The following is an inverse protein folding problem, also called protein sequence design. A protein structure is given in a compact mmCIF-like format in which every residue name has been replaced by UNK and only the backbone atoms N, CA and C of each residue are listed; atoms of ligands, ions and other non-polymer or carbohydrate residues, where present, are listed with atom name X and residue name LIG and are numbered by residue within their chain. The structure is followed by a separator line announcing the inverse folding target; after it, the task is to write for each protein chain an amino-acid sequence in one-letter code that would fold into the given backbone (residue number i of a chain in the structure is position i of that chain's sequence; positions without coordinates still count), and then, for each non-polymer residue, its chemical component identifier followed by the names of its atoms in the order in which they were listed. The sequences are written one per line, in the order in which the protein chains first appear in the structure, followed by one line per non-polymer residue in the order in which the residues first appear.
data_IF_375830704281
#
_entry.id   IF_375830704281
#
_cell.length_a   1.000
_cell.length_b   1.000
_cell.length_c   1.000
_cell.angle_alpha   90.00
_cell.angle_beta   90.00
_cell.angle_gamma   90.00
#
_symmetry.space_group_name_H-M   'P 1'
#
loop_
_entity.id
_entity.type
_entity.pdbx_description
1 polymer ?
#
# COMPACT_ATOMS: atom_id res chain seq x y z
N UNK A 1 -12.66 -1.48 2.55
CA UNK A 1 -11.39 -0.76 3.45
C UNK A 1 -10.28 -2.06 3.36
N UNK A 2 -9.27 -1.16 3.25
CA UNK A 2 -7.90 -1.99 3.83
C UNK A 2 -7.77 -1.44 5.17
N UNK A 3 -6.71 -2.14 6.01
CA UNK A 3 -5.64 -1.72 6.83
C UNK A 3 -4.02 -1.93 6.57
N UNK A 4 -3.43 -1.23 6.18
CA UNK A 4 -2.10 -1.51 5.74
C UNK A 4 -0.70 -0.18 6.52
N UNK A 5 0.22 -1.21 7.12
CA UNK A 5 1.79 -0.62 7.50
C UNK A 5 2.53 -0.55 6.86
N UNK A 6 2.81 0.78 6.39
CA UNK A 6 3.94 1.22 5.66
C UNK A 6 5.47 0.74 6.25
N UNK A 7 6.38 0.22 5.53
CA UNK A 7 7.95 0.17 5.87
C UNK A 7 8.63 1.19 6.17
N UNK A 8 8.16 2.61 6.20
CA UNK A 8 9.13 3.65 6.44
C UNK A 8 8.93 3.64 8.32
N UNK A 9 9.60 4.76 8.70
CA UNK A 9 9.85 4.85 10.21
C UNK A 9 11.06 4.72 11.05
N UNK A 10 12.21 4.74 10.32
CA UNK A 10 13.87 5.16 10.08
C UNK A 10 14.21 6.66 10.07
N UNK A 11 13.41 7.44 9.69
CA UNK A 11 13.60 8.48 9.29
C UNK A 11 13.48 9.90 10.05
N UNK A 12 13.09 11.39 9.36
CA UNK A 12 12.39 12.27 9.99
C UNK A 12 11.28 11.88 10.24
N UNK A 13 10.81 12.02 11.56
CA UNK A 13 9.01 11.84 11.64
C UNK A 13 8.45 13.26 11.48
N UNK A 14 9.29 14.16 11.48
CA UNK A 14 8.91 15.60 11.16
C UNK A 14 8.67 15.95 9.66
N UNK A 15 9.44 15.28 8.69
CA UNK A 15 9.32 15.32 7.73
C UNK A 15 7.97 14.36 7.03
N UNK A 16 7.86 13.19 8.12
CA UNK A 16 6.52 12.94 7.58
C UNK A 16 5.22 13.39 8.05
N UNK A 17 5.23 13.89 9.44
CA UNK A 17 3.96 14.47 9.73
C UNK A 17 4.07 16.39 8.73
N UNK A 18 4.69 16.44 8.48
CA UNK A 18 4.52 17.59 7.47
C UNK A 18 4.27 17.06 5.74
N UNK A 19 4.48 16.16 5.31
CA UNK A 19 3.80 15.45 4.38
C UNK A 19 2.35 15.09 4.38
N UNK A 20 2.06 14.24 5.86
CA UNK A 20 0.71 14.45 6.11
C UNK A 20 -0.35 15.20 5.94
N UNK A 21 0.26 16.63 6.54
CA UNK A 21 -0.55 18.04 6.79
C UNK A 21 -0.38 18.76 5.33
N UNK A 22 0.66 18.45 4.06
CA UNK A 22 0.83 19.45 3.57
C UNK A 22 -0.10 19.44 2.63
N UNK A 23 -0.34 20.17 1.76
CA UNK A 23 -1.86 21.16 0.89
C UNK A 23 -1.14 20.18 -0.22
N UNK A 24 -0.33 19.46 -0.75
CA UNK A 24 0.32 18.55 -2.09
C UNK A 24 0.30 17.17 -1.54
N UNK A 25 0.14 16.72 -2.98
CA UNK A 25 0.51 15.09 -2.76
C UNK A 25 1.81 14.87 -2.90
N UNK A 26 2.33 13.41 -3.50
CA UNK A 26 3.77 13.31 -3.67
C UNK A 26 4.02 13.34 -4.89
N UNK A 27 2.69 14.22 -6.06
CA UNK A 27 2.60 14.59 -7.36
C UNK A 27 2.89 16.04 -7.59
N UNK A 28 3.15 16.94 -6.25
CA UNK A 28 2.87 18.52 -6.38
C UNK A 28 1.24 19.29 -6.64
N UNK A 29 0.45 17.89 -6.61
CA UNK A 29 -1.12 18.66 -7.07
C UNK A 29 -1.79 19.01 -5.66
N UNK A 30 -2.28 19.83 -5.30
CA UNK A 30 -3.28 20.43 -4.46
C UNK A 30 -4.12 19.08 -4.07
N UNK A 31 -4.43 18.49 -2.82
CA UNK A 31 -5.18 17.85 -2.15
C UNK A 31 -6.20 18.14 -2.08
N UNK A 32 -7.30 17.46 -2.74
CA UNK A 32 -8.99 18.33 -1.99
C UNK A 32 -9.53 18.73 -1.00
N UNK A 33 -8.91 17.45 0.00
CA UNK A 33 -8.89 18.03 1.50
C UNK A 33 -8.09 16.89 2.63
N UNK A 34 -7.40 17.88 3.29
CA UNK A 34 -6.72 16.93 4.51
C UNK A 34 -7.03 18.06 6.13
N UNK A 35 -6.85 16.87 6.64
CA UNK A 35 -7.62 17.49 7.73
C UNK A 35 -7.31 16.36 9.75
N UNK A 36 -7.05 16.92 9.86
CA UNK A 36 -6.31 16.27 11.62
C UNK A 36 -7.20 15.84 11.98
N UNK A 37 -7.87 14.74 12.66
CA UNK A 37 -8.86 13.60 13.00
C UNK A 37 -8.47 13.63 14.54
N UNK A 38 -7.26 13.27 15.20
CA UNK A 38 -6.89 12.49 16.16
C UNK A 38 -5.52 13.24 16.18
N UNK A 39 -5.37 13.54 17.41
CA UNK A 39 -3.85 14.00 18.02
C UNK A 39 -3.27 14.93 17.46
N UNK A 40 -2.12 15.51 17.25
CA UNK A 40 -1.23 16.43 16.86
C UNK A 40 0.11 16.28 16.09
N UNK A 41 0.21 15.88 14.78
CA UNK A 41 1.71 15.22 14.08
C UNK A 41 2.71 16.22 14.39
N UNK A 42 2.80 17.40 14.74
CA UNK A 42 4.02 18.02 14.58
C UNK A 42 4.38 17.34 16.54
N UNK A 43 3.57 17.18 17.43
CA UNK A 43 3.66 16.69 18.29
C UNK A 43 4.12 15.22 18.51
N UNK A 44 3.41 14.26 17.93
CA UNK A 44 4.03 12.89 17.71
C UNK A 44 5.56 13.13 16.85
N UNK A 45 5.28 13.83 16.04
CA UNK A 45 7.14 13.81 15.20
C UNK A 45 8.28 14.31 16.32
N UNK A 46 7.75 15.41 17.46
CA UNK A 46 8.58 15.68 18.20
C UNK A 46 9.13 14.53 18.96
N UNK A 47 7.98 13.74 19.44
CA UNK A 47 8.05 12.50 20.88
C UNK A 47 9.05 11.53 19.63
N UNK A 48 8.97 11.17 18.19
CA UNK A 48 9.53 10.16 18.07
C UNK A 48 11.15 10.48 17.07
N UNK A 49 11.16 11.53 16.83
CA UNK A 49 12.13 12.39 16.56
C UNK A 49 13.52 12.37 17.54
N UNK A 50 12.85 12.64 18.83
CA UNK A 50 13.55 12.03 20.02
C UNK A 50 14.05 11.08 20.07
N UNK A 51 13.29 9.79 20.03
CA UNK A 51 14.26 8.49 20.34
C UNK A 51 15.08 8.06 19.59
N UNK A 52 15.92 7.67 20.66
CA UNK A 52 17.02 6.98 19.94
C UNK A 52 16.97 5.30 19.06
N UNK A 53 15.89 4.98 19.09
CA UNK A 53 15.22 3.87 18.30
C UNK A 53 15.85 3.66 16.95
N UNK A 54 16.17 2.23 16.08
CA UNK A 54 16.56 2.71 14.84
C UNK A 54 15.17 2.75 13.94
N UNK A 55 13.67 1.99 14.71
CA UNK A 55 12.66 2.93 14.46
C UNK A 55 12.18 3.63 14.76
N UNK A 56 11.96 4.56 14.72
CA UNK A 56 11.24 5.60 15.83
C UNK A 56 9.58 5.99 15.78
N UNK A 57 8.90 5.73 14.54
CA UNK A 57 7.90 5.41 14.39
C UNK A 57 7.15 4.49 13.67
N UNK A 58 5.57 4.67 13.65
CA UNK A 58 4.96 3.60 12.61
C UNK A 58 4.17 4.17 11.61
N UNK A 59 3.66 3.76 10.50
CA UNK A 59 2.96 4.90 9.28
C UNK A 59 1.93 3.70 9.41
N UNK A 60 0.70 3.82 9.46
CA UNK A 60 -0.61 3.25 8.76
C UNK A 60 -1.22 4.16 8.10
N UNK A 61 -1.94 3.11 7.05
CA UNK A 61 -3.05 4.10 6.56
C UNK A 61 -4.52 2.94 6.45
N UNK A 62 -5.27 3.95 6.45
CA UNK A 62 -6.88 2.84 6.60
C UNK A 62 -7.60 3.84 5.28
N UNK A 63 -7.73 2.46 4.13
CA UNK A 63 -8.22 3.58 2.81
C UNK A 63 -9.63 2.43 2.39
N UNK A 64 -10.29 3.53 1.92
CA UNK A 64 -11.69 2.96 1.66
C UNK A 64 -11.51 2.97 -0.26
N UNK A 65 -12.64 2.41 -0.49
CA UNK A 65 -12.66 2.28 -1.95
C UNK A 65 -13.65 3.04 -2.31
N UNK A 66 -13.49 3.88 -3.40
CA UNK A 66 -14.28 5.49 -4.09
C UNK A 66 -15.91 4.86 -3.97
N UNK A 67 -16.08 3.75 -4.29
CA UNK A 67 -17.77 3.32 -3.38
C UNK A 67 -18.16 3.28 -2.68
N UNK A 68 -17.12 2.85 -1.40
CA UNK A 68 -17.67 2.63 -0.37
C UNK A 68 -17.96 3.72 0.79
N UNK A 69 -17.81 4.83 0.65
CA UNK A 69 -17.97 6.83 1.17
C UNK A 69 -18.25 6.23 2.40
N UNK A 70 -17.36 6.20 3.10
CA UNK A 70 -17.57 5.86 4.56
C UNK A 70 -17.89 7.28 5.14
N UNK A 71 -19.20 6.72 6.05
CA UNK A 71 -19.30 8.58 7.16
C UNK A 71 -18.59 9.18 8.06
N UNK A 72 -18.58 9.93 8.31
CA UNK A 72 -18.04 10.59 9.58
C UNK A 72 -17.78 9.79 10.81
N UNK A 73 -19.23 9.33 11.24
CA UNK A 73 -19.30 8.64 12.34
C UNK A 73 -18.48 7.15 12.24
N UNK A 74 -18.66 6.56 11.22
CA UNK A 74 -17.86 4.82 10.66
C UNK A 74 -16.38 5.58 10.54
N UNK A 75 -15.57 6.85 10.18
CA UNK A 75 -14.31 6.65 10.56
C UNK A 75 -14.16 6.71 11.94
N UNK A 76 -14.70 7.90 12.45
CA UNK A 76 -14.35 7.73 14.15
C UNK A 76 -14.43 5.99 14.66
N UNK A 77 -15.67 5.62 14.31
CA UNK A 77 -15.26 4.50 14.59
C UNK A 77 -14.48 3.50 14.88
N UNK A 78 -13.95 3.55 13.69
CA UNK A 78 -12.72 2.76 13.14
C UNK A 78 -11.89 3.27 13.94
N UNK A 79 -11.26 4.58 13.92
CA UNK A 79 -10.19 5.16 14.48
C UNK A 79 -10.29 4.76 16.04
N UNK A 80 -11.81 4.66 17.10
CA UNK A 80 -11.55 4.28 18.54
C UNK A 80 -11.08 2.73 18.12
N UNK A 81 -11.83 2.09 17.44
CA UNK A 81 -11.25 0.53 17.68
C UNK A 81 -9.83 0.05 17.32
N UNK A 82 -9.57 0.98 15.85
CA UNK A 82 -7.85 1.30 16.05
C UNK A 82 -7.14 1.20 17.32
N UNK A 83 -7.56 2.53 17.45
CA UNK A 83 -6.36 2.83 18.37
C UNK A 83 -6.38 1.83 20.31
N UNK A 84 -7.71 0.87 19.90
CA UNK A 84 -7.67 -0.12 21.72
C UNK A 84 -7.07 -1.14 20.56
N UNK A 85 -7.28 -1.56 19.62
CA UNK A 85 -6.20 -2.72 18.91
C UNK A 85 -5.04 -2.41 19.28
N UNK A 86 -4.40 -1.43 18.81
CA UNK A 86 -2.88 -0.78 18.57
C UNK A 86 -2.31 -0.68 19.96
N UNK A 87 -2.73 -0.18 20.83
CA UNK A 87 -2.59 -0.05 22.52
C UNK A 87 -3.24 -1.48 23.41
N UNK A 88 -3.93 -2.03 23.24
CA UNK A 88 -4.24 -2.55 23.93
C UNK A 88 -4.20 -3.23 25.24
N UNK A 89 -4.99 -2.42 26.24
CA UNK A 89 -3.58 -2.78 27.82
C UNK A 89 -3.01 -1.79 28.42
N UNK A 90 -3.09 -0.75 27.35
CA UNK A 90 -2.59 0.68 27.87
C UNK A 90 -2.99 2.18 27.91
N UNK A 91 -3.08 2.75 28.91
CA UNK A 91 -3.66 4.10 28.89
C UNK A 91 -3.52 5.14 28.14
N UNK A 92 -4.00 6.04 27.44
CA UNK A 92 -3.89 6.83 26.56
C UNK A 92 -3.01 7.72 26.69
N UNK A 93 -2.30 8.25 28.10
CA UNK A 93 -0.88 9.30 28.64
C UNK A 93 0.01 8.51 27.79
N UNK A 94 0.26 6.62 28.03
CA UNK A 94 1.21 6.04 27.73
C UNK A 94 1.41 5.97 26.12
N UNK A 95 0.86 6.48 25.06
CA UNK A 95 1.35 6.77 23.94
C UNK A 95 1.10 7.74 22.98
N UNK A 96 1.78 8.63 21.34
CA UNK A 96 1.34 9.20 21.08
C UNK A 96 1.24 9.03 19.53
N UNK A 97 0.45 9.18 19.49
CA UNK A 97 -0.40 8.96 17.94
C UNK A 97 -1.36 10.09 17.75
N UNK A 98 -1.08 10.28 16.05
CA UNK A 98 -2.27 11.27 15.23
C UNK A 98 -3.07 10.25 13.76
N UNK A 99 -3.95 10.73 13.49
CA UNK A 99 -4.82 10.39 12.44
C UNK A 99 -5.10 11.56 11.39
N UNK A 100 -4.47 11.40 10.32
CA UNK A 100 -5.14 12.72 9.76
C UNK A 100 -6.05 11.93 8.26
N UNK A 101 -7.11 12.70 7.93
CA UNK A 101 -7.99 12.12 6.94
C UNK A 101 -7.53 12.98 5.69
N UNK A 102 -7.26 11.77 4.47
CA UNK A 102 -7.43 12.54 3.40
C UNK A 102 -8.30 12.51 1.86
N UNK A 103 -8.88 13.15 1.86
CA UNK A 103 -9.56 12.99 0.48
C UNK A 103 -8.95 13.27 -1.00
N UNK A 104 -9.30 12.15 -1.61
CA UNK A 104 -8.50 12.24 -3.07
C UNK A 104 -9.41 12.42 -4.58
N UNK A 105 -9.38 13.29 -5.56
CA UNK A 105 -10.06 13.58 -6.15
C UNK A 105 -10.09 12.49 -7.42
N UNK A 106 -11.70 12.21 -6.90
CA UNK A 106 -12.06 10.84 -7.44
C UNK A 106 -12.93 9.78 -6.60
N UNK A 107 -12.69 10.57 -5.09
CA UNK A 107 -13.99 10.09 -4.56
C UNK A 107 -13.48 8.78 -3.18
N UNK A 108 -11.24 8.87 -3.41
CA UNK A 108 -11.01 7.81 -2.61
C UNK A 108 -10.98 8.53 -0.99
N UNK A 109 -10.94 8.07 0.28
CA UNK A 109 -10.96 8.57 1.56
C UNK A 109 -9.89 7.69 1.89
N UNK A 110 -8.98 8.65 2.47
CA UNK A 110 -7.94 7.25 3.00
C UNK A 110 -7.67 8.35 4.72
N UNK A 111 -7.16 7.31 5.67
CA UNK A 111 -6.58 7.91 6.96
C UNK A 111 -5.48 7.55 7.08
N UNK A 112 -4.45 8.55 7.12
CA UNK A 112 -3.13 8.52 7.49
C UNK A 112 -3.14 8.36 8.89
N UNK A 113 -1.97 7.51 9.38
CA UNK A 113 -1.76 7.25 10.99
C UNK A 113 -0.50 6.97 11.17
N UNK A 114 0.10 8.17 12.21
CA UNK A 114 1.67 8.20 12.58
C UNK A 114 1.63 8.41 14.17
N UNK A 115 2.36 7.28 14.35
CA UNK A 115 2.91 6.70 15.83
C UNK A 115 3.83 7.08 16.13
N UNK A 116 4.36 7.32 17.39
CA UNK A 116 5.70 7.32 18.04
C UNK A 116 6.04 5.83 18.39
N UNK A 117 6.66 5.11 18.19
CA UNK A 117 7.25 4.02 18.84
C UNK A 117 8.10 3.65 19.99
N UNK A 118 7.29 4.46 21.11
CA UNK A 118 7.50 4.18 22.45
C UNK A 118 6.71 4.01 23.26
N UNK A 119 6.93 3.53 24.52
CA UNK A 119 5.66 3.77 25.65
C UNK A 119 6.20 4.49 26.71
N UNK A 120 5.48 6.08 26.35
CA UNK A 120 5.67 6.84 27.04
C UNK A 120 6.07 7.39 28.58
N UNK A 121 5.98 6.21 28.68
CA UNK A 121 6.20 6.18 30.48
C UNK A 121 6.96 5.44 30.83
N UNK A 122 7.71 4.31 30.14
CA UNK A 122 8.89 4.09 30.42
C UNK A 122 10.36 4.14 29.39
N UNK A 123 10.13 4.74 28.45
CA UNK A 123 10.76 5.23 27.80
C UNK A 123 11.44 4.04 26.86
N UNK A 124 10.15 2.71 26.73
CA UNK A 124 11.01 1.64 26.25
C UNK A 124 10.39 1.48 24.48
N UNK A 125 10.61 0.68 23.47
CA UNK A 125 10.15 0.91 22.08
C UNK A 125 9.12 0.04 22.22
N UNK A 126 7.75 0.52 21.87
CA UNK A 126 6.60 -0.19 21.76
C UNK A 126 6.48 -0.10 20.15
N UNK A 127 5.85 -1.45 19.73
CA UNK A 127 5.68 -1.72 18.37
C UNK A 127 3.78 -2.18 18.00
N UNK A 128 3.74 -1.39 17.46
CA UNK A 128 1.81 -1.93 17.54
C UNK A 128 2.09 -2.39 16.46
N UNK A 129 2.69 -2.54 15.15
CA UNK A 129 2.86 -3.84 14.37
C UNK A 129 3.82 -4.31 13.93
N UNK A 130 4.23 -5.74 14.86
CA UNK A 130 5.36 -6.12 14.71
C UNK A 130 5.04 -6.79 12.93
N UNK A 131 6.31 -7.76 12.27
CA UNK A 131 5.91 -8.70 11.36
C UNK A 131 4.51 -9.39 11.91
N UNK A 132 3.71 -9.53 10.77
CA UNK A 132 2.76 -10.56 11.53
C UNK A 132 1.73 -9.38 11.61
N UNK A 133 1.69 -8.03 12.15
CA UNK A 133 0.40 -7.35 12.43
C UNK A 133 -0.86 -8.06 11.85
N UNK A 134 -1.06 -8.49 10.07
CA UNK A 134 -1.91 -8.95 10.06
C UNK A 134 -3.13 -9.99 10.64
N UNK A 135 -2.68 -10.42 11.78
CA UNK A 135 -3.31 -11.09 12.28
C UNK A 135 -3.98 -10.49 13.70
N UNK A 136 -3.68 -9.47 14.00
CA UNK A 136 -3.97 -8.51 14.83
C UNK A 136 -5.20 -7.55 14.18
N UNK A 137 -4.60 -7.32 12.55
CA UNK A 137 -5.89 -6.07 12.57
C UNK A 137 -6.80 -6.47 11.37
N UNK A 138 -6.28 -7.14 10.43
CA UNK A 138 -7.22 -8.26 9.63
C UNK A 138 -8.59 -8.03 10.00
N UNK A 139 -8.73 -8.91 11.16
CA UNK A 139 -9.68 -9.47 11.82
C UNK A 139 -10.75 -8.19 12.05
N UNK A 140 -10.33 -7.14 11.92
CA UNK A 140 -10.65 -5.27 12.72
C UNK A 140 -11.31 -5.37 11.16
N UNK A 141 -10.48 -5.15 10.42
CA UNK A 141 -10.78 -5.05 8.60
C UNK A 141 -12.20 -5.41 8.26
N UNK A 142 -12.35 -6.77 8.72
CA UNK A 142 -12.58 -7.80 7.94
C UNK A 142 -14.19 -7.79 8.65
N UNK A 143 -14.69 -7.61 10.22
CA UNK A 143 -15.70 -6.96 10.59
C UNK A 143 -16.10 -5.97 10.11
N UNK A 144 -15.43 -4.66 10.57
CA UNK A 144 -16.30 -3.53 9.59
C UNK A 144 -16.78 -3.67 7.93
N UNK A 145 -15.80 -4.46 7.30
CA UNK A 145 -15.99 -4.70 5.79
C UNK A 145 -17.76 -5.45 5.70
N UNK A 146 -17.49 -6.43 6.55
CA UNK A 146 -18.49 -7.37 6.94
C UNK A 146 -19.83 -6.55 7.12
N UNK A 147 -19.75 -5.37 8.28
CA UNK A 147 -20.51 -5.18 8.77
C UNK A 147 -21.66 -3.40 7.92
N UNK A 148 -20.54 -3.29 7.20
CA UNK A 148 -20.72 -1.83 6.26
C UNK A 148 -20.93 -2.35 4.57
N UNK A 149 -20.87 -3.67 4.56
CA UNK A 149 -20.89 -4.19 3.14
C UNK A 149 -19.81 -3.39 2.32
N UNK A 150 -18.50 -2.68 2.90
CA UNK A 150 -17.76 -2.12 2.12
C UNK A 150 -16.46 -3.24 1.33
N UNK A 151 -16.12 -2.87 0.52
CA UNK A 151 -15.00 -3.66 -0.74
C UNK A 151 -13.85 -4.24 0.06
N UNK A 152 -14.02 -5.66 -0.13
CA UNK A 152 -12.43 -6.53 0.31
C UNK A 152 -11.77 -6.06 -0.13
N UNK A 153 -10.08 -6.46 0.35
CA UNK A 153 -9.24 -6.49 -0.47
C UNK A 153 -8.55 -8.18 -0.68
N UNK A 154 -9.69 -9.29 -0.59
CA UNK A 154 -9.27 -10.48 -0.57
C UNK A 154 -10.47 -10.95 -1.88
N UNK A 155 -11.20 -9.61 -2.11
CA UNK A 155 -12.40 -9.93 -3.17
C UNK A 155 -11.79 -10.87 -4.86
N UNK A 156 -11.96 -11.96 -5.18
CA UNK A 156 -11.47 -12.39 -6.33
C UNK A 156 -11.57 -11.52 -6.95
N UNK A 157 -12.94 -10.86 -7.19
CA UNK A 157 -14.03 -10.38 -8.32
C UNK A 157 -12.85 -8.89 -8.48
N UNK A 158 -12.17 -8.21 -7.51
CA UNK A 158 -11.10 -6.90 -7.21
C UNK A 158 -9.94 -7.75 -7.70
N UNK A 159 -9.60 -8.86 -7.70
CA UNK A 159 -7.98 -9.19 -8.09
C UNK A 159 -7.67 -8.42 -9.00
N UNK A 160 -6.47 -8.09 -9.05
CA UNK A 160 -5.86 -6.82 -10.69
C UNK A 160 -5.42 -8.35 -11.14
N UNK A 161 -5.57 -8.21 -12.77
CA UNK A 161 -4.95 -9.24 -13.58
C UNK A 161 -3.21 -9.32 -13.66
N UNK A 162 -2.97 -7.96 -13.05
CA UNK A 162 -1.55 -7.57 -12.97
C UNK A 162 -1.58 -6.75 -11.93
N UNK A 163 -0.11 -6.96 -11.36
CA UNK A 163 0.26 -5.97 -10.63
C UNK A 163 1.43 -5.00 -11.31
N UNK A 164 1.27 -3.84 -10.96
CA UNK A 164 2.63 -2.74 -12.04
C UNK A 164 3.84 -2.95 -11.59
N UNK A 165 4.68 -3.62 -12.93
CA UNK A 165 5.90 -3.70 -12.63
C UNK A 165 6.40 -1.60 -12.03
N UNK A 166 7.82 -2.02 -11.96
CA UNK A 166 8.99 -1.34 -11.50
C UNK A 166 8.41 0.28 -12.41
N UNK A 167 8.97 -0.42 -13.80
CA UNK A 167 8.34 -0.22 -15.13
C UNK A 167 6.88 0.73 -15.03
N UNK A 168 6.27 0.44 -14.68
CA UNK A 168 4.37 1.30 -14.82
C UNK A 168 5.04 2.23 -14.12
N UNK A 169 5.80 2.31 -12.91
CA UNK A 169 5.19 3.47 -11.88
C UNK A 169 6.76 4.74 -12.87
N UNK A 170 7.64 3.94 -13.59
CA UNK A 170 8.54 5.26 -13.75
C UNK A 170 7.55 5.78 -15.30
N UNK A 171 7.17 5.03 -16.00
CA UNK A 171 6.07 5.43 -17.35
C UNK A 171 4.85 6.20 -16.55
N UNK A 172 4.45 5.81 -15.40
CA UNK A 172 2.96 7.10 -15.50
C UNK A 172 3.88 8.03 -14.75
N UNK A 173 4.73 8.50 -14.12
CA UNK A 173 5.87 9.15 -13.64
C UNK A 173 6.24 10.59 -15.27
N UNK A 174 6.83 9.73 -16.30
CA UNK A 174 6.50 10.09 -17.05
C UNK A 174 5.60 11.01 -18.03
N UNK A 175 4.68 10.18 -17.96
CA UNK A 175 3.01 10.40 -18.57
C UNK A 175 2.87 11.70 -17.78
N UNK A 176 2.77 11.45 -16.45
CA UNK A 176 2.27 13.54 -15.82
C UNK A 176 3.14 14.45 -15.81
N UNK A 177 4.51 13.97 -16.53
CA UNK A 177 5.75 15.04 -16.59
C UNK A 177 5.37 15.68 -18.26
N UNK A 178 4.76 14.72 -18.54
CA UNK A 178 3.95 15.84 -20.05
C UNK A 178 5.32 14.79 -21.23
N UNK A 179 6.54 14.00 -20.88
CA UNK A 179 7.33 13.18 -21.31
C UNK A 179 7.04 11.90 -22.41
N UNK A 180 7.30 11.81 -23.42
CA UNK A 180 7.07 10.56 -24.15
C UNK A 180 7.24 9.29 -23.56
N UNK A 181 5.89 8.54 -23.69
CA UNK A 181 5.91 6.90 -22.67
C UNK A 181 5.44 6.09 -23.69
N UNK A 182 5.99 5.21 -23.85
CA UNK A 182 6.30 4.23 -24.33
C UNK A 182 5.07 3.22 -23.69
N UNK A 183 4.01 2.24 -24.29
CA UNK A 183 3.15 1.17 -23.41
C UNK A 183 4.07 0.17 -22.63
N UNK A 184 3.68 -0.13 -21.63
CA UNK A 184 4.90 -1.05 -20.32
C UNK A 184 4.48 -2.54 -21.52
N UNK A 185 5.17 -2.78 -21.80
CA UNK A 185 5.48 -4.34 -22.69
C UNK A 185 4.76 -5.19 -22.02
N UNK A 186 4.82 -5.60 -20.75
CA UNK A 186 3.81 -6.37 -19.78
C UNK A 186 2.59 -5.98 -19.69
N UNK A 187 1.58 -4.64 -20.02
CA UNK A 187 0.26 -4.59 -20.55
C UNK A 187 0.02 -5.09 -21.61
N UNK A 188 0.99 -4.92 -22.77
CA UNK A 188 0.79 -5.39 -24.12
C UNK A 188 0.50 -7.03 -23.78
N UNK A 189 1.29 -7.71 -23.27
CA UNK A 189 1.49 -9.12 -23.06
C UNK A 189 -0.34 -9.56 -22.15
N UNK A 190 -0.53 -9.03 -21.30
CA UNK A 190 -1.10 -8.71 -20.29
C UNK A 190 -2.82 -9.19 -21.21
N UNK A 191 -2.81 -7.57 -22.40
CA UNK A 191 -4.05 -7.92 -23.01
C UNK A 191 -4.27 -8.54 -23.98
N UNK A 192 -3.18 -9.44 -24.76
CA UNK A 192 -2.87 -10.21 -25.77
C UNK A 192 -3.63 -11.58 -25.35
N UNK A 193 -3.02 -11.82 -24.08
CA UNK A 193 -3.40 -12.75 -23.09
C UNK A 193 -4.56 -12.75 -22.47
N UNK A 194 -5.24 -11.81 -21.98
CA UNK A 194 -6.71 -11.74 -21.36
C UNK A 194 -7.54 -11.90 -22.83
N UNK A 195 -7.36 -11.41 -23.94
CA UNK A 195 -8.34 -11.19 -25.38
C UNK A 195 -8.46 -13.03 -25.65
N UNK A 196 -6.60 -14.02 -25.81
CA UNK A 196 -7.28 -15.15 -25.94
C UNK A 196 -7.52 -16.16 -24.61
N UNK A 197 -7.51 -15.58 -23.71
CA UNK A 197 -8.51 -16.35 -22.59
C UNK A 197 -10.48 -16.68 -22.78
N UNK A 198 -10.61 -14.90 -23.11
CA UNK A 198 -11.96 -14.56 -23.08
C UNK A 198 -12.68 -15.57 -24.57
N UNK A 199 -11.94 -15.24 -25.84
CA UNK A 199 -12.03 -16.31 -26.59
C UNK A 199 -12.27 -18.08 -26.43
N UNK A 200 -11.77 -18.43 -25.29
CA UNK A 200 -11.26 -19.69 -25.18
C UNK A 200 -10.42 -20.54 -26.29
N UNK A 201 -9.50 -19.55 -26.29
CA UNK A 201 -8.13 -20.12 -27.30
C UNK A 201 -7.06 -20.69 -26.35
N UNK A 202 -6.72 -19.83 -24.52
CA UNK A 202 -6.44 -20.43 -23.57
C UNK A 202 -7.02 -21.12 -22.36
N UNK A 203 -6.96 -22.27 -22.35
CA UNK A 203 -7.68 -22.84 -21.52
C UNK A 203 -6.72 -23.28 -20.16
N UNK A 204 -5.33 -23.55 -20.79
CA UNK A 204 -4.29 -23.97 -19.84
C UNK A 204 -3.10 -23.38 -20.03
N UNK A 205 -2.27 -24.00 -19.09
CA UNK A 205 -1.14 -23.23 -19.37
C UNK A 205 -0.12 -23.35 -20.48
N UNK A 206 0.00 -24.59 -21.14
CA UNK A 206 0.69 -25.43 -22.53
C UNK A 206 -0.16 -24.04 -23.31
N UNK A 207 -1.29 -24.07 -23.44
CA UNK A 207 -1.71 -22.60 -24.00
C UNK A 207 -1.23 -21.43 -23.74
N UNK A 208 -0.71 -21.23 -22.65
CA UNK A 208 -0.68 -19.95 -22.43
C UNK A 208 0.99 -19.76 -23.29
N UNK A 209 1.81 -20.89 -22.96
CA UNK A 209 3.16 -20.94 -23.13
C UNK A 209 3.20 -20.82 -25.05
N UNK A 210 2.47 -21.59 -25.26
CA UNK A 210 2.41 -21.50 -27.02
C UNK A 210 1.75 -20.47 -26.94
N UNK A 211 1.07 -19.43 -27.11
CA UNK A 211 0.61 -18.07 -27.28
C UNK A 211 1.64 -17.02 -27.13
N UNK A 212 2.85 -16.71 -26.37
CA UNK A 212 3.53 -16.37 -25.63
C UNK A 212 4.85 -16.79 -27.04
N UNK A 213 5.04 -18.04 -27.49
CA UNK A 213 5.97 -18.10 -28.04
C UNK A 213 5.54 -18.08 -29.65
N UNK A 214 4.18 -18.01 -29.88
CA UNK A 214 3.64 -17.36 -31.21
C UNK A 214 3.71 -16.27 -31.89
N UNK A 215 3.95 -15.51 -30.43
CA UNK A 215 4.33 -13.60 -31.11
C UNK A 215 5.65 -13.68 -30.86
N UNK A 216 6.54 -14.37 -30.90
CA UNK A 216 8.23 -14.34 -30.66
C UNK A 216 8.81 -14.06 -29.29
N UNK A 217 8.08 -13.95 -28.37
CA UNK A 217 8.26 -13.88 -27.10
C UNK A 217 9.09 -15.51 -26.20
N UNK A 218 10.43 -15.74 -25.78
CA UNK A 218 10.89 -16.79 -25.33
C UNK A 218 10.47 -16.99 -23.80
N UNK A 219 10.21 -17.96 -23.51
CA UNK A 219 9.86 -18.63 -21.65
C UNK A 219 10.54 -19.29 -21.02
N UNK A 220 12.04 -18.69 -20.98
CA UNK A 220 12.84 -19.28 -20.24
C UNK A 220 12.83 -19.88 -19.51
N UNK A 221 11.65 -19.79 -18.62
CA UNK A 221 11.91 -20.44 -17.04
C UNK A 221 10.08 -20.80 -16.98
N UNK A 222 9.67 -22.21 -17.05
CA UNK A 222 8.74 -22.70 -16.53
C UNK A 222 8.39 -23.69 -15.03
N UNK A 223 8.49 -22.43 -14.07
CA UNK A 223 8.07 -22.59 -12.46
C UNK A 223 6.54 -22.81 -12.58
N UNK A 224 6.32 -22.40 -10.82
CA UNK A 224 4.95 -22.17 -10.70
C UNK A 224 4.24 -21.08 -11.40
N UNK A 225 5.12 -19.96 -11.07
CA UNK A 225 5.25 -18.48 -11.71
C UNK A 225 5.90 -18.41 -12.87
N UNK A 226 5.66 -18.39 -14.40
CA UNK A 226 6.39 -18.31 -15.75
C UNK A 226 6.65 -16.96 -15.72
N UNK A 227 8.08 -16.99 -16.23
CA UNK A 227 8.86 -15.76 -16.63
C UNK A 227 9.52 -15.37 -18.18
N UNK A 228 8.86 -14.89 -18.65
CA UNK A 228 9.40 -14.29 -20.05
C UNK A 228 10.72 -13.25 -20.54
N UNK A 229 11.51 -13.40 -21.30
CA UNK A 229 12.17 -12.69 -22.09
C UNK A 229 12.28 -11.92 -22.78
N UNK A 230 12.79 -10.12 -23.76
CA UNK A 230 12.54 -10.24 -24.90
C UNK A 230 13.64 -10.55 -25.33
N UNK A 231 13.54 -10.90 -27.01
CA UNK A 231 15.34 -10.95 -27.78
C UNK A 231 15.67 -9.93 -28.20
N UNK A 232 16.16 -8.90 -27.39
CA UNK A 232 17.02 -7.89 -27.77
C UNK A 232 18.53 -7.91 -27.01
N UNK A 233 19.97 -7.50 -27.38
CA UNK A 233 20.79 -8.03 -27.08
C UNK A 233 21.20 -6.81 -25.78
N UNK A 234 20.82 -6.70 -24.78
CA UNK A 234 21.02 -6.41 -23.36
C UNK A 234 21.19 -7.33 -22.19
N UNK A 235 22.87 -7.67 -21.24
CA UNK A 235 22.76 -8.11 -20.58
C UNK A 235 22.58 -7.56 -19.33
N UNK A 236 21.38 -7.51 -18.22
CA UNK A 236 21.46 -7.54 -16.99
C UNK A 236 21.18 -8.34 -16.42
N UNK A 237 22.10 -9.26 -15.78
CA UNK A 237 21.78 -10.54 -14.72
C UNK A 237 20.97 -9.57 -13.38
N UNK A 238 20.05 -10.01 -13.11
CA UNK A 238 19.64 -10.02 -11.87
C UNK A 238 19.98 -10.84 -11.04
N UNK A 239 20.76 -11.07 -10.46
CA UNK A 239 20.86 -11.94 -9.03
C UNK A 239 20.34 -12.16 -7.90
N UNK A 240 19.21 -13.13 -7.48
CA UNK A 240 18.33 -13.32 -6.73
C UNK A 240 19.85 -13.40 -5.86
N UNK A 241 19.50 -13.06 -4.89
CA UNK A 241 20.55 -13.49 -2.98
C UNK A 241 19.14 -14.29 -2.54
N UNK A 242 19.41 -15.57 -2.96
CA UNK A 242 18.50 -16.65 -1.44
C UNK A 242 19.23 -15.79 0.23
N UNK A 243 17.98 -15.98 0.95
CA UNK A 243 17.91 -15.81 2.07
C UNK A 243 17.06 -17.54 2.24
N UNK A 244 17.42 -18.42 2.78
CA UNK A 244 17.50 -19.43 3.36
C UNK A 244 17.60 -19.53 4.51
N UNK A 245 16.91 -19.57 5.51
CA UNK A 245 16.90 -19.52 7.00
C UNK A 245 16.78 -18.46 7.65
#
# INVERSE_FOLDING_TARGET
MLVRFLSHGKGSAKAAAKYLVGELDAEGREREGVEVWRGNPDMVAAVADSLDFERKYRLAVIAWAPEDRPTDEQIEAILDEFEKTAWAGLEPDRYSWTAVLHHERGGGVHVHILAAQCDLQTGRSLNIAPPGWQRTFDPLRDAFNHEHGWSRPDDPKRARAQRPGHVAYIEASKLRAGLEHEADPRTLIRDYLVQRVEHGAIKDRADVVSALEDVGLDVTRQGKELHHRPRSGQRKAVAATRRTV
#
